data_IF_790295768434
#
_entry.id   IF_790295768434
#
_cell.length_a   1.000
_cell.length_b   1.000
_cell.length_c   1.000
_cell.angle_alpha   90.00
_cell.angle_beta   90.00
_cell.angle_gamma   90.00
#
_symmetry.space_group_name_H-M   'P 1'
#
loop_
_entity.id
_entity.type
_entity.pdbx_description
1 polymer ?
#
# COMPACT_ATOMS: atom_id res chain seq x y z
N UNK A 1 3.71 26.13 -8.34
CA UNK A 1 3.89 25.87 -7.44
C UNK A 1 4.46 25.08 -6.71
N UNK A 2 5.73 24.99 -5.74
CA UNK A 2 6.16 23.96 -4.93
C UNK A 2 6.08 23.50 -3.62
N UNK A 3 5.29 22.16 -3.27
CA UNK A 3 5.10 21.37 -2.57
C UNK A 3 5.87 20.70 -1.40
N UNK A 4 6.04 21.07 -0.65
CA UNK A 4 7.39 20.07 0.40
C UNK A 4 6.79 19.31 1.28
N UNK A 5 6.02 19.87 1.90
CA UNK A 5 4.99 18.64 3.18
C UNK A 5 3.56 17.55 2.59
N UNK A 6 4.84 16.88 2.30
CA UNK A 6 4.19 15.75 1.45
C UNK A 6 4.27 14.30 2.89
N UNK A 7 3.87 15.23 3.91
CA UNK A 7 4.03 14.77 5.45
C UNK A 7 2.61 13.73 5.67
N UNK A 8 2.60 12.57 6.44
CA UNK A 8 1.32 12.24 6.89
C UNK A 8 0.40 11.69 5.39
N UNK A 9 0.98 11.01 4.38
CA UNK A 9 0.42 10.81 3.63
C UNK A 9 -0.73 9.51 3.39
N UNK A 10 -0.30 8.54 4.71
CA UNK A 10 -0.80 7.45 5.16
C UNK A 10 -2.27 8.22 5.57
N UNK A 11 -2.11 9.15 6.39
CA UNK A 11 -3.53 9.27 6.91
C UNK A 11 -4.45 10.62 5.54
N UNK A 12 -3.69 11.52 5.03
CA UNK A 12 -4.26 12.35 4.16
C UNK A 12 -4.73 11.78 2.63
N UNK A 13 -4.51 10.36 2.13
CA UNK A 13 -4.97 9.74 1.10
C UNK A 13 -6.17 9.38 1.24
N UNK A 14 -6.46 9.37 2.41
CA UNK A 14 -8.20 8.58 2.69
C UNK A 14 -9.18 9.88 3.22
N UNK A 15 -9.11 11.08 3.24
CA UNK A 15 -10.21 11.90 3.21
C UNK A 15 -9.45 13.46 2.30
N UNK A 16 -8.33 13.99 2.56
CA UNK A 16 -7.79 15.29 2.23
C UNK A 16 -7.95 14.96 0.84
N UNK A 17 -6.79 14.16 0.31
CA UNK A 17 -6.74 14.30 -1.53
C UNK A 17 -8.22 13.88 -2.32
N UNK A 18 -8.98 12.92 -1.43
CA UNK A 18 -10.19 12.79 -2.30
C UNK A 18 -10.97 14.56 -2.12
N UNK A 19 -10.65 15.02 -1.31
CA UNK A 19 -11.76 16.70 -0.69
C UNK A 19 -10.84 17.62 -1.11
N UNK A 20 -9.94 17.36 -1.60
CA UNK A 20 -8.76 18.51 -2.79
C UNK A 20 -9.11 18.30 -3.67
N UNK A 21 -9.37 16.86 -4.85
CA UNK A 21 -9.64 16.53 -5.63
C UNK A 21 -11.12 17.67 -6.30
N UNK A 22 -11.78 17.81 -5.25
CA UNK A 22 -13.13 18.46 -5.81
C UNK A 22 -13.47 20.21 -5.15
N UNK A 23 -11.94 20.68 -4.24
CA UNK A 23 -12.14 22.12 -3.87
C UNK A 23 -11.61 22.42 -4.61
N UNK A 24 -10.03 21.76 -4.97
CA UNK A 24 -8.97 22.41 -5.36
C UNK A 24 -7.94 21.40 -6.79
N UNK A 25 -8.73 21.53 -7.62
CA UNK A 25 -7.55 20.38 -8.26
C UNK A 25 -6.76 20.44 -8.99
N UNK A 26 -6.38 21.86 -9.03
CA UNK A 26 -4.99 22.57 -9.60
C UNK A 26 -4.06 22.11 -8.56
N UNK A 27 -3.89 22.54 -7.29
CA UNK A 27 -3.48 22.36 -5.94
C UNK A 27 -3.43 20.91 -6.02
N UNK A 28 -3.93 19.96 -6.35
CA UNK A 28 -4.17 18.89 -6.20
C UNK A 28 -2.98 17.94 -7.61
N UNK A 29 -2.98 18.54 -8.26
CA UNK A 29 -2.06 18.23 -9.63
C UNK A 29 -0.92 18.71 -9.37
N UNK A 30 -0.49 20.27 -8.68
CA UNK A 30 0.35 20.24 -8.59
C UNK A 30 0.99 19.47 -7.22
N UNK A 31 0.78 18.91 -6.53
CA UNK A 31 1.15 18.15 -5.35
C UNK A 31 1.29 16.37 -5.91
N UNK A 32 0.60 16.29 -6.80
CA UNK A 32 1.29 14.78 -7.58
C UNK A 32 1.81 15.18 -8.64
N UNK A 33 2.19 16.40 -9.46
CA UNK A 33 3.10 17.02 -9.98
C UNK A 33 4.71 16.76 -9.04
N UNK A 34 4.86 17.41 -7.76
CA UNK A 34 5.72 17.21 -6.83
C UNK A 34 6.02 15.74 -5.90
N UNK A 35 5.20 14.95 -6.58
CA UNK A 35 5.28 13.62 -5.69
C UNK A 35 6.19 12.67 -6.71
N UNK A 36 5.92 13.06 -8.06
CA UNK A 36 6.67 12.77 -9.35
C UNK A 36 8.23 13.15 -9.33
N UNK A 37 8.23 14.62 -9.09
CA UNK A 37 9.77 14.90 -9.41
C UNK A 37 9.95 14.26 -8.13
N UNK A 38 9.78 14.31 -6.79
CA UNK A 38 10.70 14.07 -5.64
C UNK A 38 11.10 12.26 -5.87
N UNK A 39 9.84 11.54 -6.59
CA UNK A 39 10.33 10.67 -7.07
C UNK A 39 12.12 10.18 -8.22
N UNK A 40 11.60 11.48 -9.06
CA UNK A 40 12.84 11.73 -10.09
C UNK A 40 14.24 11.78 -9.40
N UNK A 41 14.34 12.64 -8.40
CA UNK A 41 15.38 12.31 -7.15
C UNK A 41 15.82 11.82 -6.64
N UNK A 42 15.13 11.02 -5.96
CA UNK A 42 15.28 9.95 -4.48
C UNK A 42 15.29 8.62 -4.95
N UNK A 43 14.65 8.32 -6.11
CA UNK A 43 14.41 7.15 -6.48
C UNK A 43 12.97 6.59 -6.73
N UNK A 44 12.18 7.32 -5.19
CA UNK A 44 11.22 6.32 -4.82
C UNK A 44 10.33 7.70 -4.49
N UNK A 45 8.91 7.80 -4.70
CA UNK A 45 7.61 8.36 -4.19
C UNK A 45 8.34 9.29 -2.48
N UNK A 46 8.44 10.35 -2.24
CA UNK A 46 8.82 10.63 -1.11
C UNK A 46 7.70 11.13 0.04
N UNK A 47 6.96 9.97 0.44
CA UNK A 47 6.27 10.21 1.39
C UNK A 47 6.97 10.50 2.69
N UNK A 48 5.86 11.02 3.69
CA UNK A 48 6.36 11.59 4.99
C UNK A 48 7.49 12.30 5.03
N UNK A 49 8.01 13.08 3.53
CA UNK A 49 9.15 14.34 4.10
C UNK A 49 8.18 15.54 4.33
N UNK A 50 9.56 16.06 5.05
CA UNK A 50 9.03 17.44 5.39
C UNK A 50 10.52 17.77 5.60
N UNK A 51 10.26 19.41 4.91
CA UNK A 51 11.63 20.39 5.01
C UNK A 51 12.85 19.91 4.06
N UNK A 52 12.23 19.40 2.82
CA UNK A 52 13.16 18.36 2.27
C UNK A 52 13.83 17.00 3.21
N UNK A 53 13.76 17.06 3.92
CA UNK A 53 13.87 15.49 4.78
C UNK A 53 13.05 14.45 4.53
N UNK A 54 13.37 13.16 4.45
CA UNK A 54 13.14 11.88 4.51
C UNK A 54 12.50 11.05 5.93
N UNK A 55 10.93 11.43 6.19
CA UNK A 55 11.01 10.54 7.32
C UNK A 55 10.82 8.65 6.91
N UNK A 56 9.52 8.82 8.22
CA UNK A 56 9.73 7.06 8.23
C UNK A 56 8.05 7.40 7.46
N UNK A 57 7.42 5.97 6.71
CA UNK A 57 6.97 5.65 6.29
C UNK A 57 5.94 4.79 7.74
N UNK A 58 4.62 4.81 7.32
CA UNK A 58 3.59 4.28 8.13
C UNK A 58 3.18 2.64 7.79
N UNK A 59 3.60 2.45 6.69
CA UNK A 59 3.56 1.02 6.47
C UNK A 59 3.06 0.57 4.69
N UNK A 60 2.85 1.58 4.18
CA UNK A 60 2.72 1.55 2.85
C UNK A 60 3.52 2.65 1.67
N UNK A 61 3.35 2.66 0.96
CA UNK A 61 3.67 3.98 -0.39
C UNK A 61 2.24 4.56 -0.92
N UNK A 62 1.74 5.08 0.06
CA UNK A 62 -0.18 5.50 -0.41
C UNK A 62 0.17 7.01 -1.14
N UNK A 63 1.58 7.44 -1.37
CA UNK A 63 2.09 8.81 -2.41
C UNK A 63 1.26 7.96 -3.79
N UNK A 64 1.66 6.61 -3.81
CA UNK A 64 0.60 5.94 -5.02
C UNK A 64 -0.84 5.69 -5.11
N UNK A 65 -1.32 5.96 -4.12
CA UNK A 65 -2.98 6.32 -3.85
C UNK A 65 -2.88 7.66 -4.64
N UNK A 66 -2.61 8.63 -3.98
CA UNK A 66 -2.84 10.10 -4.62
C UNK A 66 -2.19 10.11 -5.94
N UNK A 67 -1.34 9.74 -6.26
CA UNK A 67 -0.98 9.54 -8.20
C UNK A 67 -2.09 9.33 -8.62
N UNK A 68 -2.57 7.78 -8.12
CA UNK A 68 -3.31 7.05 -8.94
C UNK A 68 -4.92 7.69 -9.21
N UNK A 69 -5.36 8.14 -7.76
CA UNK A 69 -6.03 8.79 -7.90
C UNK A 69 -6.63 9.96 -8.77
N UNK A 70 -5.30 10.43 -8.25
CA UNK A 70 -5.72 11.84 -9.29
C UNK A 70 -5.69 11.43 -10.89
N UNK A 71 -4.55 10.61 -11.36
CA UNK A 71 -4.80 10.11 -12.79
C UNK A 71 -6.45 9.72 -13.39
N UNK A 72 -6.85 8.66 -12.10
CA UNK A 72 -8.26 7.97 -12.41
C UNK A 72 -9.11 8.95 -12.73
N UNK A 73 -9.09 10.38 -11.53
CA UNK A 73 -10.10 11.29 -12.19
C UNK A 73 -9.86 12.41 -13.22
N UNK A 74 -8.47 12.49 -13.64
CA UNK A 74 -8.25 13.70 -14.50
C UNK A 74 -6.99 13.19 -15.38
N UNK A 75 -6.92 12.20 -15.97
CA UNK A 75 -6.14 12.02 -16.51
C UNK A 75 -4.47 12.19 -16.05
N UNK A 76 -3.49 12.18 -17.24
CA UNK A 76 -2.38 12.85 -16.99
C UNK A 76 -1.72 13.68 -17.88
N UNK A 77 -2.36 14.27 -19.14
CA UNK A 77 -2.32 15.41 -19.86
C UNK A 77 -2.18 16.21 -19.37
N UNK A 78 -2.05 16.89 -17.73
CA UNK A 78 -2.25 18.10 -17.12
C UNK A 78 -1.24 18.06 -16.24
N UNK A 79 -0.47 16.69 -16.17
CA UNK A 79 0.87 16.63 -15.59
C UNK A 79 2.16 16.90 -16.09
N UNK A 80 2.74 17.45 -15.32
CA UNK A 80 4.29 17.95 -16.22
C UNK A 80 5.16 16.87 -16.53
N UNK A 81 4.35 15.62 -16.27
CA UNK A 81 5.47 14.62 -17.04
C UNK A 81 4.91 13.38 -18.12
N UNK A 82 5.74 13.26 -18.56
CA UNK A 82 5.25 12.77 -19.59
C UNK A 82 4.75 11.13 -19.39
N UNK A 83 3.42 10.68 -19.91
CA UNK A 83 2.76 9.14 -19.68
C UNK A 83 4.48 8.12 -19.31
N UNK A 84 4.95 7.99 -20.65
CA UNK A 84 6.19 7.23 -19.97
C UNK A 84 6.91 6.96 -18.82
N UNK A 85 7.27 8.39 -18.21
CA UNK A 85 8.00 8.64 -17.11
C UNK A 85 6.79 8.43 -15.68
N UNK A 86 5.84 8.40 -15.95
CA UNK A 86 4.52 8.31 -15.14
C UNK A 86 4.42 7.00 -14.80
N UNK A 87 4.24 5.98 -15.83
CA UNK A 87 4.36 4.28 -15.90
C UNK A 87 5.88 3.96 -15.37
N UNK A 88 6.98 4.02 -15.82
CA UNK A 88 8.88 4.32 -15.30
C UNK A 88 8.52 3.94 -13.65
N UNK A 89 8.01 5.10 -13.32
CA UNK A 89 7.31 5.27 -11.71
C UNK A 89 6.61 4.46 -10.94
N UNK A 90 5.87 4.37 -11.48
CA UNK A 90 4.56 3.37 -10.97
C UNK A 90 5.29 2.06 -10.95
N UNK A 91 6.12 1.51 -12.33
CA UNK A 91 6.84 0.25 -12.28
C UNK A 91 7.15 -0.16 -11.57
N UNK A 92 8.66 0.47 -11.45
CA UNK A 92 9.59 0.83 -10.33
C UNK A 92 9.22 0.74 -8.71
N UNK A 93 8.16 1.56 -8.35
CA UNK A 93 7.53 1.41 -6.91
C UNK A 93 6.79 0.01 -6.99
N UNK A 94 5.90 -0.41 -7.61
CA UNK A 94 5.50 -2.06 -8.06
C UNK A 94 6.71 -3.29 -8.01
N UNK A 95 7.72 -3.16 -8.18
CA UNK A 95 8.66 -4.38 -8.08
C UNK A 95 9.93 -3.94 -7.71
N UNK A 96 10.45 -2.81 -7.01
CA UNK A 96 12.06 -2.69 -6.67
C UNK A 96 11.89 -2.61 -5.28
N UNK A 97 12.51 -2.95 -4.58
CA UNK A 97 12.38 -3.07 -3.19
C UNK A 97 13.82 -2.00 -2.92
N UNK A 98 13.59 -0.96 -2.14
CA UNK A 98 14.71 0.17 -1.97
C UNK A 98 15.12 -0.54 -0.95
N UNK A 99 16.64 -0.40 -1.15
CA UNK A 99 17.82 -0.71 -0.15
C UNK A 99 17.79 -0.33 1.40
N UNK A 100 16.71 0.73 1.94
CA UNK A 100 15.81 1.37 3.10
C UNK A 100 14.77 1.86 2.59
N UNK A 101 13.63 0.57 3.28
CA UNK A 101 11.85 0.87 2.84
C UNK A 101 11.60 1.54 4.20
N UNK A 102 11.82 2.05 5.39
CA UNK A 102 11.37 2.40 6.70
C UNK A 102 11.37 3.95 6.14
N UNK A 103 11.33 4.35 5.15
CA UNK A 103 11.60 5.84 4.60
C UNK A 103 11.12 6.12 2.84
N UNK A 104 11.44 5.06 1.83
CA UNK A 104 11.15 4.95 0.70
C UNK A 104 10.34 3.53 0.51
N UNK A 105 9.84 3.99 -0.64
CA UNK A 105 8.88 2.43 -1.31
C UNK A 105 8.18 1.96 -0.21
N UNK A 106 8.87 0.57 -0.93
CA UNK A 106 8.27 -0.98 -0.20
C UNK A 106 8.81 -2.39 0.32
N UNK A 107 9.00 -3.18 0.93
CA UNK A 107 9.73 -4.31 1.31
C UNK A 107 9.12 -5.19 0.23
N UNK A 108 8.66 -4.46 -1.23
CA UNK A 108 8.33 -5.11 -2.55
C UNK A 108 8.32 -6.90 -2.98
N UNK A 109 9.93 -6.76 -2.70
CA UNK A 109 10.58 -8.48 -2.94
C UNK A 109 9.89 -9.79 -2.29
N UNK A 110 10.01 -9.13 -0.89
CA UNK A 110 9.32 -10.39 -0.23
C UNK A 110 8.07 -10.30 -0.25
N UNK A 111 7.67 -9.40 -0.27
CA UNK A 111 5.98 -9.35 -0.45
C UNK A 111 5.72 -10.44 -1.60
N UNK A 112 6.30 -9.74 -2.77
CA UNK A 112 6.05 -10.55 -3.96
C UNK A 112 6.17 -12.12 -3.57
N UNK A 113 7.38 -12.54 -3.40
CA UNK A 113 7.53 -13.97 -2.60
C UNK A 113 6.79 -14.99 -1.97
N UNK A 114 5.95 -14.22 -0.74
CA UNK A 114 4.73 -14.82 -0.12
C UNK A 114 4.00 -14.57 -0.76
N UNK A 115 3.86 -13.61 -0.96
CA UNK A 115 1.87 -12.73 -1.17
C UNK A 115 1.65 -12.55 -0.03
N UNK A 116 2.32 -12.06 0.75
CA UNK A 116 2.21 -11.18 2.09
C UNK A 116 3.61 -10.73 2.50
N UNK A 117 3.38 -9.48 3.96
CA UNK A 117 4.93 -9.68 4.49
C UNK A 117 4.31 -10.66 5.68
N UNK A 118 5.61 -11.10 5.83
CA UNK A 118 5.95 -12.09 6.71
C UNK A 118 6.41 -11.99 8.22
N UNK A 119 5.99 -12.26 9.21
CA UNK A 119 6.88 -11.90 10.30
C UNK A 119 8.53 -12.53 10.51
N UNK A 120 9.32 -11.80 10.99
CA UNK A 120 10.23 -12.27 11.37
C UNK A 120 11.53 -12.89 9.97
N UNK A 121 10.66 -12.31 9.03
CA UNK A 121 11.20 -12.91 7.34
C UNK A 121 13.00 -12.09 7.70
N UNK A 122 13.98 -12.90 7.23
CA UNK A 122 15.00 -12.82 6.74
C UNK A 122 15.21 -12.39 5.63
N UNK A 123 15.36 -11.05 5.51
CA UNK A 123 15.95 -10.48 4.25
C UNK A 123 17.38 -9.70 4.49
N UNK A 124 18.46 -10.48 3.72
CA UNK A 124 19.65 -9.88 3.67
C UNK A 124 19.86 -8.84 2.28
N UNK A 125 18.83 -8.35 1.65
CA UNK A 125 18.59 -7.33 0.22
C UNK A 125 18.31 -6.14 0.63
N UNK A 126 17.70 -6.08 1.76
CA UNK A 126 16.87 -4.55 2.21
C UNK A 126 16.99 -4.53 4.01
N UNK A 127 16.85 -3.25 4.33
CA UNK A 127 16.75 -2.98 5.73
C UNK A 127 15.39 -1.91 5.86
N UNK A 128 14.35 -2.36 7.29
CA UNK A 128 13.61 -2.08 7.60
C UNK A 128 13.14 -2.56 8.70
N UNK A 129 11.99 -1.73 9.57
CA UNK A 129 11.61 -2.38 10.83
C UNK A 129 10.64 -2.93 10.55
N UNK A 130 10.78 -4.60 10.97
CA UNK A 130 10.12 -5.84 11.08
C UNK A 130 8.92 -5.87 11.67
N UNK A 131 7.94 -5.45 11.36
CA UNK A 131 6.83 -4.61 12.01
C UNK A 131 5.45 -4.30 11.75
N UNK A 132 4.05 -4.48 11.77
CA UNK A 132 3.15 -4.19 11.61
C UNK A 132 2.84 -4.74 10.27
N UNK A 133 3.11 -6.18 10.39
CA UNK A 133 3.08 -7.26 9.06
C UNK A 133 1.49 -7.34 8.78
N UNK A 134 0.94 -7.88 9.22
CA UNK A 134 -0.49 -7.43 8.77
C UNK A 134 -1.21 -6.02 8.24
N UNK A 135 -0.86 -5.24 8.99
CA UNK A 135 -1.31 -4.22 8.65
C UNK A 135 -0.72 -3.46 6.47
N UNK A 136 0.63 -3.70 7.23
CA UNK A 136 1.65 -3.69 5.54
C UNK A 136 1.18 -4.69 4.69
N UNK A 137 0.51 -5.72 4.13
CA UNK A 137 0.44 -6.50 3.69
C UNK A 137 -1.29 -6.01 3.30
N UNK A 138 -2.09 -5.25 4.05
CA UNK A 138 -3.68 -4.61 3.46
C UNK A 138 -3.43 -3.24 2.76
N UNK A 139 -2.18 -2.50 3.45
CA UNK A 139 -1.98 -1.43 2.44
C UNK A 139 -1.05 -1.50 1.03
N UNK A 140 -0.11 -2.64 1.42
CA UNK A 140 0.53 -2.81 -0.41
C UNK A 140 -0.49 -3.42 -1.34
N UNK A 141 -1.67 -4.47 -0.63
CA UNK A 141 -2.84 -4.39 -1.59
C UNK A 141 -3.72 -3.72 -2.08
N UNK A 142 -3.72 -2.84 -0.96
CA UNK A 142 -4.63 -1.25 -1.77
C UNK A 142 -3.43 -0.36 -2.38
N UNK A 143 -2.45 -0.53 -2.38
CA UNK A 143 -1.57 0.36 -3.03
C UNK A 143 -1.13 -0.46 -4.54
N UNK A 144 -0.97 -1.37 -4.75
CA UNK A 144 -1.18 -1.77 -5.82
C UNK A 144 -2.88 -2.19 -6.64
N UNK A 145 -3.60 -1.93 -5.94
CA UNK A 145 -5.03 -1.58 -6.56
C UNK A 145 -4.96 -0.01 -6.97
N UNK A 146 -4.89 0.61 -6.30
CA UNK A 146 -4.36 2.32 -7.07
C UNK A 146 -3.68 2.26 -8.65
N UNK A 147 -2.86 1.61 -8.40
CA UNK A 147 -1.01 1.23 -9.51
C UNK A 147 -2.13 0.81 -10.39
N UNK A 148 -2.54 -0.54 -10.44
CA UNK A 148 -4.05 -1.24 -11.67
C UNK A 148 -4.60 -0.42 -12.02
N UNK A 149 -5.53 0.66 -11.76
CA UNK A 149 -6.31 1.90 -11.66
C UNK A 149 -5.84 2.75 -12.84
N UNK A 150 -4.44 3.35 -12.28
CA UNK A 150 -3.79 4.30 -13.01
C UNK A 150 -3.26 3.59 -14.20
N UNK A 151 -2.84 2.22 -14.14
CA UNK A 151 -2.26 1.88 -15.35
C UNK A 151 -3.17 1.43 -16.24
N UNK A 152 -4.49 1.43 -15.93
CA UNK A 152 -5.54 0.87 -17.25
C UNK A 152 -5.73 2.18 -17.62
N UNK A 153 -5.39 3.41 -16.84
CA UNK A 153 -5.63 4.44 -17.79
C UNK A 153 -5.13 5.31 -18.08
N UNK A 154 -3.41 4.89 -18.23
CA UNK A 154 -2.22 5.11 -18.90
C UNK A 154 -2.56 3.50 -20.20
N UNK A 155 -2.86 3.08 -20.37
CA UNK A 155 -3.44 1.74 -21.54
C UNK A 155 -1.57 0.75 -20.96
N UNK A 156 -1.64 0.43 -19.63
CA UNK A 156 -0.66 -0.74 -19.65
C UNK A 156 -1.09 -1.28 -18.79
N UNK A 157 -1.62 -2.60 -19.91
CA UNK A 157 -2.35 -3.58 -19.56
C UNK A 157 -1.68 -4.76 -18.92
N UNK A 158 0.06 -4.93 -18.90
CA UNK A 158 0.31 -5.71 -18.01
C UNK A 158 0.35 -5.23 -17.04
N UNK A 159 0.65 -4.01 -16.36
CA UNK A 159 1.17 -3.80 -15.35
C UNK A 159 -0.60 -3.54 -14.53
N UNK A 160 -1.57 -2.79 -15.14
CA UNK A 160 -2.82 -3.61 -14.43
C UNK A 160 -2.82 -4.80 -14.53
N UNK A 161 -2.99 -5.64 -15.04
CA UNK A 161 -3.26 -6.63 -14.92
C UNK A 161 -2.24 -7.63 -13.59
N UNK A 162 -0.97 -7.32 -13.25
CA UNK A 162 -0.36 -7.80 -12.62
C UNK A 162 -1.01 -7.24 -10.94
N UNK A 163 -1.18 -6.28 -11.19
CA UNK A 163 -1.39 -5.50 -10.17
C UNK A 163 -2.85 -5.19 -9.32
N UNK A 164 -3.62 -6.17 -10.49
CA UNK A 164 -4.69 -6.42 -9.62
C UNK A 164 -4.79 -7.43 -9.18
N UNK A 165 -4.04 -8.76 -9.96
CA UNK A 165 -3.99 -9.75 -9.15
C UNK A 165 -3.13 -10.42 -8.08
N UNK A 166 -2.11 -9.18 -7.76
CA UNK A 166 -1.29 -8.90 -6.74
C UNK A 166 -2.22 -8.27 -5.73
N UNK A 167 -3.06 -7.25 -6.18
CA UNK A 167 -3.91 -6.83 -5.03
C UNK A 167 -4.78 -7.38 -4.28
N UNK A 168 -5.46 -8.87 -4.59
CA UNK A 168 -5.67 -10.10 -3.79
C UNK A 168 -5.46 -10.36 -3.01
N UNK A 169 -3.55 -10.13 -2.90
CA UNK A 169 -2.84 -10.58 -1.52
C UNK A 169 -3.24 -10.29 -0.18
N UNK A 170 -4.18 -9.15 0.15
CA UNK A 170 -4.80 -9.02 1.56
C UNK A 170 -5.28 -10.36 1.83
N UNK A 171 -6.10 -11.67 1.13
CA UNK A 171 -6.58 -12.48 1.24
C UNK A 171 -5.57 -13.94 2.18
N UNK A 172 -4.76 -13.80 1.66
CA UNK A 172 -3.49 -14.29 2.19
C UNK A 172 -3.35 -14.16 3.59
N UNK A 173 -3.31 -13.29 4.76
CA UNK A 173 -3.43 -13.16 5.86
C UNK A 173 -4.95 -13.23 6.39
N UNK A 174 -6.15 -13.47 5.83
CA UNK A 174 -7.14 -13.33 6.36
C UNK A 174 -7.48 -15.10 7.06
N UNK A 175 -7.76 -14.99 8.33
CA UNK A 175 -8.09 -16.16 9.02
C UNK A 175 -9.81 -16.17 9.72
N UNK A 176 -10.44 -17.03 9.15
CA UNK A 176 -11.47 -17.42 9.08
C UNK A 176 -11.90 -18.34 10.20
N UNK A 177 -11.24 -18.52 11.06
CA UNK A 177 -11.08 -19.10 12.61
C UNK A 177 -11.22 -17.84 13.76
N UNK A 178 -10.27 -16.83 13.50
CA UNK A 178 -10.42 -15.77 14.62
C UNK A 178 -11.61 -14.94 14.50
N UNK A 179 -12.00 -15.28 16.01
CA UNK A 179 -13.52 -14.19 16.59
C UNK A 179 -13.13 -13.40 17.00
N UNK A 180 -13.74 -11.85 16.83
CA UNK A 180 -13.50 -11.20 17.95
C UNK A 180 -15.06 -10.38 17.63
N UNK A 181 -15.87 -9.74 19.45
CA UNK A 181 -16.42 -9.40 19.20
C UNK A 181 -18.30 -9.72 18.30
N UNK A 182 -18.23 -11.21 18.31
CA UNK A 182 -19.25 -11.56 17.37
C UNK A 182 -18.84 -11.98 15.80
N UNK A 183 -17.94 -11.17 15.63
CA UNK A 183 -17.63 -11.61 14.23
C UNK A 183 -16.69 -12.73 14.52
N UNK A 184 -16.83 -13.21 12.95
CA UNK A 184 -15.28 -13.71 12.49
C UNK A 184 -14.42 -13.67 11.30
N UNK A 185 -13.28 -14.31 11.35
CA UNK A 185 -12.41 -13.75 10.00
C UNK A 185 -11.64 -12.54 10.13
N UNK A 186 -10.48 -12.52 10.56
CA UNK A 186 -9.44 -11.47 11.14
C UNK A 186 -8.24 -11.60 9.95
N UNK A 187 -7.87 -10.46 9.29
CA UNK A 187 -6.55 -10.63 9.06
C UNK A 187 -5.16 -11.38 10.42
N UNK A 188 -4.61 -11.72 10.59
CA UNK A 188 -3.18 -12.09 10.89
C UNK A 188 -2.00 -12.17 10.48
N UNK A 189 -1.25 -11.72 11.55
CA UNK A 189 0.38 -11.81 11.09
C UNK A 189 0.73 -13.17 10.75
N UNK A 190 1.50 -13.80 9.90
CA UNK A 190 1.85 -15.08 9.93
C UNK A 190 3.61 -14.93 9.50
N UNK A 191 3.77 -16.04 10.08
CA UNK A 191 5.26 -16.32 9.49
C UNK A 191 5.72 -16.97 7.99
N UNK A 192 6.87 -17.07 7.68
CA UNK A 192 7.40 -17.72 6.00
C UNK A 192 6.62 -19.29 6.29
N UNK A 193 6.30 -19.86 6.80
CA UNK A 193 5.90 -21.85 7.02
C UNK A 193 4.42 -21.43 6.85
N UNK A 194 3.60 -20.13 6.26
CA UNK A 194 1.95 -20.26 6.54
C UNK A 194 1.58 -20.13 7.53
N UNK A 195 1.96 -20.63 9.00
CA UNK A 195 1.78 -20.68 10.65
C UNK A 195 0.94 -19.62 11.21
N UNK A 196 0.04 -18.92 11.37
CA UNK A 196 -1.26 -18.29 12.32
C UNK A 196 -0.22 -18.11 13.60
N UNK A 197 -0.38 -16.95 14.10
CA UNK A 197 -0.30 -16.34 15.02
C UNK A 197 -1.57 -16.68 16.02
N UNK A 198 -1.21 -17.78 16.74
CA UNK A 198 -2.06 -17.76 18.12
C UNK A 198 -2.51 -16.46 19.46
N UNK A 199 -3.38 -16.01 19.36
CA UNK A 199 -3.50 -14.49 20.70
C UNK A 199 -2.20 -14.52 21.72
N UNK A 200 -1.52 -15.36 21.98
CA UNK A 200 -0.54 -15.02 22.95
C UNK A 200 1.32 -15.01 22.01
N UNK A 201 1.79 -14.14 22.55
CA UNK A 201 2.93 -13.55 21.69
C UNK A 201 4.42 -14.53 22.25
N UNK A 202 3.98 -15.66 22.70
CA UNK A 202 4.66 -16.30 24.03
C UNK A 202 4.84 -17.52 23.08
N UNK A 203 4.04 -18.76 22.97
CA UNK A 203 3.26 -19.74 22.51
C UNK A 203 4.47 -19.97 21.18
N UNK A 204 5.08 -21.21 21.04
CA UNK A 204 5.36 -22.19 19.60
C UNK A 204 4.17 -23.03 19.23
N UNK A 205 4.25 -22.38 17.84
CA UNK A 205 2.55 -23.17 17.07
C UNK A 205 2.34 -24.32 17.85
N UNK A 206 1.30 -24.49 18.22
CA UNK A 206 0.60 -25.72 18.36
C UNK A 206 -1.12 -24.85 18.35
N UNK A 207 -2.02 -26.12 17.68
CA UNK A 207 -3.40 -25.70 17.59
C UNK A 207 -4.17 -24.86 18.69
N UNK A 208 -5.20 -24.18 17.68
CA UNK A 208 -6.34 -23.56 18.49
C UNK A 208 -6.63 -24.36 20.21
N UNK A 209 -6.97 -23.03 20.80
CA UNK A 209 -7.83 -22.97 21.64
C UNK A 209 -7.73 -21.62 22.59
N UNK A 210 -8.86 -20.80 22.43
CA UNK A 210 -9.54 -19.55 23.06
C UNK A 210 -8.92 -18.15 23.19
N UNK A 211 -9.78 -17.01 23.77
CA UNK A 211 -9.06 -15.46 23.37
C UNK A 211 -8.74 -14.63 23.71
N UNK A 212 -8.06 -13.67 23.15
CA UNK A 212 -7.90 -12.18 23.62
C UNK A 212 -7.34 -11.52 23.11
N UNK A 213 -6.98 -10.33 22.41
CA UNK A 213 -7.80 -9.05 22.86
C UNK A 213 -7.14 -8.63 21.20
N UNK A 214 -7.93 -7.89 20.24
CA UNK A 214 -7.87 -6.61 19.31
C UNK A 214 -8.21 -5.24 19.60
N UNK A 215 -7.53 -4.11 19.81
CA UNK A 215 -7.69 -3.42 19.79
C UNK A 215 -6.53 -2.35 18.65
N UNK A 216 -7.48 -2.74 17.25
CA UNK A 216 -6.87 -2.39 15.95
C UNK A 216 -7.33 -2.18 15.27
N UNK A 217 -8.04 -3.59 15.28
CA UNK A 217 -8.54 -4.00 13.55
C UNK A 217 -10.11 -3.65 13.54
N UNK A 218 -10.65 -2.84 14.61
CA UNK A 218 -11.63 -1.91 14.10
C UNK A 218 -12.07 -0.61 12.80
N UNK A 219 -10.88 0.00 12.57
CA UNK A 219 -11.22 1.23 11.52
C UNK A 219 -10.56 0.69 10.77
N UNK A 220 -10.28 0.21 10.37
CA UNK A 220 -9.46 -0.01 8.77
C UNK A 220 -10.53 -0.83 7.91
N UNK A 221 -11.60 -1.74 7.89
CA UNK A 221 -12.39 -2.19 7.78
C UNK A 221 -13.06 -1.73 6.75
N UNK A 222 -13.52 -0.09 6.87
CA UNK A 222 -15.19 -0.14 5.68
C UNK A 222 -14.03 0.68 4.94
N UNK A 223 -13.52 0.86 4.07
CA UNK A 223 -12.51 1.37 3.17
C UNK A 223 -11.88 0.34 2.43
N UNK A 224 -11.58 -1.04 3.30
CA UNK A 224 -10.74 -2.18 3.05
C UNK A 224 -12.45 -2.98 2.53
N UNK A 225 -13.51 -2.77 3.02
CA UNK A 225 -14.90 -3.80 2.82
C UNK A 225 -15.04 -3.40 0.89
N UNK A 226 -14.59 -2.17 1.01
CA UNK A 226 -15.74 -2.09 -0.38
C UNK A 226 -14.26 -1.88 -1.82
N UNK A 227 -13.37 -1.90 -1.31
CA UNK A 227 -11.63 -2.72 -1.76
C UNK A 227 -12.34 -4.05 -2.21
N UNK A 228 -12.42 -4.93 -1.17
CA UNK A 228 -12.84 -6.04 -1.52
C UNK A 228 -13.60 -6.41 -2.65
N UNK A 229 -14.81 -5.95 -2.62
CA UNK A 229 -16.01 -5.90 -3.13
C UNK A 229 -15.11 -5.68 -4.72
N UNK A 230 -14.94 -4.34 -4.93
CA UNK A 230 -14.49 -3.70 -6.15
C UNK A 230 -13.59 -4.87 -6.94
N UNK A 231 -12.21 -5.19 -6.31
CA UNK A 231 -11.28 -6.05 -6.85
C UNK A 231 -11.49 -7.00 -7.12
N UNK A 232 -12.93 -7.49 -6.63
CA UNK A 232 -13.67 -9.30 -7.09
C UNK A 232 -14.19 -9.06 -7.95
N UNK A 233 -15.15 -7.81 -8.77
CA UNK A 233 -15.68 -7.44 -9.59
C UNK A 233 -14.98 -7.56 -10.98
N UNK A 234 -13.54 -6.76 -10.39
CA UNK A 234 -12.37 -6.50 -11.57
C UNK A 234 -11.89 -7.84 -11.82
N UNK A 235 -11.35 -8.43 -10.69
CA UNK A 235 -10.60 -9.49 -11.29
C UNK A 235 -11.47 -10.76 -11.72
N UNK A 236 -12.45 -10.59 -11.68
CA UNK A 236 -13.19 -11.66 -12.25
C UNK A 236 -14.01 -11.38 -13.62
N UNK A 237 -13.35 -10.70 -13.95
CA UNK A 237 -13.79 -10.41 -15.96
C UNK A 237 -12.29 -10.42 -16.57
#
# INVERSE_FOLDING_TARGET
SYFDGLYCTWDTFRTEFPFLSLTSPDDFRNIVDNYIDGASATGFVPECRANMVPGLTQGGANGLNVISDYIVKYGYSSLAFTKEQILAQLTKESYVTPTEWNSYGRQIGVYMKYGYVPFAVFDTESTGRQTREASRTLEYAFNDFGVALAAKELGDDKLHADMIKRSMNYRNIFDPTVKFRGFKGYPQKRRTNVCVYGPDLLQPCRQCDRPLLLAAAGEHFRVLREFCRRVRLLGSA
#
